data_IF_407361314543
#
_entry.id   IF_407361314543
#
_cell.length_a   1.000
_cell.length_b   1.000
_cell.length_c   1.000
_cell.angle_alpha   90.00
_cell.angle_beta   90.00
_cell.angle_gamma   90.00
#
_symmetry.space_group_name_H-M   'P 1'
#
loop_
_entity.id
_entity.type
_entity.pdbx_description
1 polymer ?
#
# COMPACT_ATOMS: atom_id res chain seq x y z
N UNK A 1 3.49 8.42 -11.59
CA UNK A 1 1.70 8.12 -11.61
C UNK A 1 1.81 7.47 -9.67
N UNK A 2 0.88 7.63 -9.20
CA UNK A 2 0.80 7.30 -7.61
C UNK A 2 0.75 6.18 -8.22
N UNK A 3 1.50 5.00 -6.89
CA UNK A 3 1.26 3.72 -6.54
C UNK A 3 -0.02 3.16 -6.31
N UNK A 4 -0.56 1.84 -6.83
CA UNK A 4 -2.09 1.78 -6.02
C UNK A 4 -1.38 0.77 -4.30
N UNK A 5 -2.46 0.70 -3.87
CA UNK A 5 -2.11 0.02 -2.63
C UNK A 5 -2.20 -1.73 -2.52
N UNK A 6 -2.91 -1.80 -3.54
CA UNK A 6 -2.32 -3.67 -3.71
C UNK A 6 -0.35 -4.06 -4.65
N UNK A 7 -0.96 -2.45 -5.58
CA UNK A 7 0.62 -2.69 -5.75
C UNK A 7 2.02 -2.74 -4.96
N UNK A 8 1.57 -1.50 -4.23
CA UNK A 8 2.60 -1.35 -2.96
C UNK A 8 2.42 -2.41 -1.93
N UNK A 9 1.60 -3.16 -1.72
CA UNK A 9 1.75 -4.39 -1.16
C UNK A 9 2.21 -5.37 -1.46
N UNK A 10 2.09 -5.51 -2.90
CA UNK A 10 3.23 -6.79 -3.38
C UNK A 10 4.92 -6.69 -3.12
N UNK A 11 5.46 -5.01 -3.41
CA UNK A 11 6.40 -4.98 -2.79
C UNK A 11 6.75 -5.57 -1.41
N UNK A 12 5.79 -5.63 -0.31
CA UNK A 12 5.95 -5.83 1.19
C UNK A 12 6.39 -7.38 1.32
N UNK A 13 5.98 -8.00 0.24
CA UNK A 13 5.96 -9.59 0.50
C UNK A 13 7.04 -10.28 0.62
N UNK A 14 8.35 -9.43 0.86
CA UNK A 14 9.76 -9.61 1.03
C UNK A 14 9.82 -9.47 2.79
N UNK A 15 9.00 -8.74 3.37
CA UNK A 15 9.28 -8.46 4.49
C UNK A 15 9.35 -9.83 5.60
N UNK A 16 9.64 -9.18 6.65
CA UNK A 16 9.83 -10.52 7.88
C UNK A 16 9.00 -9.61 9.32
N UNK A 17 7.89 -8.75 8.72
CA UNK A 17 6.75 -8.30 9.75
C UNK A 17 5.66 -8.05 9.50
N UNK A 18 4.96 -8.06 10.15
CA UNK A 18 3.14 -8.41 10.13
C UNK A 18 2.63 -7.52 8.85
N UNK A 19 3.38 -6.65 8.35
CA UNK A 19 3.06 -6.03 7.07
C UNK A 19 3.50 -6.47 6.06
N UNK A 20 4.30 -7.70 6.19
CA UNK A 20 4.87 -8.68 5.03
C UNK A 20 4.16 -9.79 5.35
N UNK A 21 3.68 -10.09 6.34
CA UNK A 21 3.21 -11.94 6.43
C UNK A 21 1.51 -11.41 5.74
N UNK A 22 1.41 -9.86 5.97
CA UNK A 22 -0.25 -9.19 5.73
C UNK A 22 -0.18 -9.49 4.19
N UNK A 23 0.91 -8.84 3.34
CA UNK A 23 1.52 -8.91 1.62
C UNK A 23 1.39 -10.20 1.03
N UNK A 24 2.08 -11.15 1.85
CA UNK A 24 2.22 -12.55 0.96
C UNK A 24 1.08 -13.17 1.65
N UNK A 25 -0.53 -12.81 2.26
CA UNK A 25 -1.53 -13.47 2.71
C UNK A 25 -2.52 -13.07 1.49
N UNK A 26 -2.80 -11.92 1.36
CA UNK A 26 -3.75 -10.66 0.73
C UNK A 26 -2.97 -10.33 -1.11
N UNK A 27 -2.01 -9.96 -1.06
CA UNK A 27 -1.32 -9.14 -2.32
C UNK A 27 -1.69 -9.37 -3.90
N UNK A 28 -1.80 -10.93 -3.57
CA UNK A 28 -1.71 -12.43 -4.53
C UNK A 28 -3.12 -12.56 -5.23
N UNK A 29 -4.28 -12.32 -4.11
CA UNK A 29 -5.62 -12.74 -4.50
C UNK A 29 -6.26 -11.85 -5.98
N UNK A 30 -6.62 -12.71 -6.29
CA UNK A 30 -7.63 -12.47 -7.52
C UNK A 30 -8.79 -11.29 -7.65
N UNK A 31 -9.03 -11.37 -6.69
CA UNK A 31 -10.55 -10.63 -5.81
C UNK A 31 -10.05 -9.19 -5.40
N UNK A 32 -8.90 -9.25 -5.33
CA UNK A 32 -8.22 -7.56 -3.98
C UNK A 32 -8.74 -6.51 -4.94
N UNK A 33 -9.62 -5.46 -4.36
CA UNK A 33 -9.50 -4.58 -5.40
C UNK A 33 -8.17 -3.44 -5.65
N UNK A 34 -8.13 -3.53 -7.00
CA UNK A 34 -7.09 -2.60 -7.77
C UNK A 34 -6.49 -1.27 -7.81
N UNK A 35 -7.73 -0.38 -7.24
CA UNK A 35 -8.08 0.95 -7.05
C UNK A 35 -9.31 1.02 -5.94
N UNK A 36 -9.07 2.30 -4.94
CA UNK A 36 -9.69 2.51 -4.10
C UNK A 36 -9.40 3.53 -3.05
N UNK A 37 -10.31 3.83 -1.91
CA UNK A 37 -9.73 4.53 -0.71
C UNK A 37 -9.89 3.69 0.24
N UNK A 38 -9.66 3.79 1.59
CA UNK A 38 -9.56 2.90 2.18
C UNK A 38 -10.69 2.65 2.60
N UNK A 39 -12.13 2.86 2.89
CA UNK A 39 -13.69 2.31 2.85
C UNK A 39 -13.69 1.12 2.15
N UNK A 40 -13.23 1.23 1.09
CA UNK A 40 -13.04 0.00 -0.44
C UNK A 40 -12.21 -1.31 0.69
N UNK A 41 -10.85 -1.24 1.33
CA UNK A 41 -10.50 -1.89 1.55
C UNK A 41 -11.28 -1.99 2.84
N UNK A 42 -11.50 -1.78 3.63
CA UNK A 42 -12.21 -1.49 5.19
C UNK A 42 -13.67 -2.70 4.41
N UNK A 43 -14.51 -2.68 3.38
CA UNK A 43 -15.30 -3.42 3.34
C UNK A 43 -14.98 -4.72 2.79
N UNK A 44 -13.62 -4.74 1.87
CA UNK A 44 -13.37 -5.67 1.33
C UNK A 44 -12.53 -6.77 2.06
N UNK A 45 -12.34 -6.33 3.67
CA UNK A 45 -11.37 -7.21 4.97
C UNK A 45 -12.55 -7.59 6.37
N UNK A 46 -13.70 -6.85 5.79
CA UNK A 46 -14.32 -6.87 6.90
C UNK A 46 -15.05 -8.34 7.42
N UNK A 47 -14.73 -9.12 6.38
CA UNK A 47 -15.21 -11.02 7.07
C UNK A 47 -14.06 -11.63 7.63
N UNK A 48 -12.76 -11.07 7.30
CA UNK A 48 -11.15 -11.61 7.54
C UNK A 48 -11.16 -11.22 9.04
N UNK A 49 -10.20 -11.84 9.64
CA UNK A 49 -9.61 -11.96 11.13
C UNK A 49 -9.11 -11.10 11.59
N UNK A 50 -9.43 -10.43 13.05
CA UNK A 50 -8.58 -9.66 13.53
C UNK A 50 -7.13 -8.78 13.39
N UNK A 51 -6.48 -9.63 13.11
CA UNK A 51 -4.84 -9.97 12.56
C UNK A 51 -4.69 -9.56 11.70
N UNK A 52 -5.70 -9.94 10.39
CA UNK A 52 -5.81 -9.24 8.89
C UNK A 52 -6.49 -7.85 8.98
N UNK A 53 -7.24 -7.32 9.90
CA UNK A 53 -7.59 -5.90 10.16
C UNK A 53 -6.94 -4.85 10.45
N UNK A 54 -6.08 -5.22 11.65
CA UNK A 54 -4.77 -5.12 11.88
C UNK A 54 -4.06 -4.67 11.37
N UNK A 55 -3.14 -5.49 10.07
CA UNK A 55 -2.03 -6.07 8.84
C UNK A 55 -3.02 -4.53 8.32
N UNK A 56 -4.10 -4.88 8.06
CA UNK A 56 -4.43 -3.81 7.10
C UNK A 56 -4.32 -1.98 7.19
N UNK A 57 -4.70 -1.97 8.68
CA UNK A 57 -4.39 -0.71 9.65
C UNK A 57 -3.03 -0.17 9.66
N UNK A 58 -2.21 -1.19 9.54
CA UNK A 58 -0.72 -1.16 9.56
C UNK A 58 0.06 -0.76 8.15
N UNK A 59 -0.68 -1.89 7.14
CA UNK A 59 -0.27 -1.65 5.46
C UNK A 59 -1.17 -0.40 5.04
N UNK A 60 -2.06 0.37 5.17
CA UNK A 60 -2.56 1.62 5.36
C UNK A 60 -1.98 2.80 5.48
N UNK A 61 -1.49 2.44 6.59
CA UNK A 61 -0.86 3.92 7.18
C UNK A 61 0.20 3.83 7.00
N UNK A 62 1.78 3.08 6.58
CA UNK A 62 2.59 2.99 5.72
C UNK A 62 2.26 3.25 4.63
N UNK A 63 1.62 2.97 3.93
CA UNK A 63 1.04 3.17 2.01
C UNK A 63 1.18 4.89 1.86
N UNK A 64 -0.27 5.55 3.04
CA UNK A 64 0.13 6.59 3.62
C UNK A 64 0.86 7.41 3.63
N UNK A 65 2.02 7.15 4.41
CA UNK A 65 3.23 7.68 4.28
C UNK A 65 4.40 8.08 4.00
N UNK A 66 4.03 7.01 2.74
CA UNK A 66 5.39 6.96 1.52
C UNK A 66 4.49 6.88 -0.15
N UNK A 67 4.08 8.13 0.10
CA UNK A 67 3.46 8.19 -1.57
C UNK A 67 4.26 8.70 -2.65
N UNK A 68 5.60 8.12 -2.43
CA UNK A 68 6.63 8.66 -3.26
C UNK A 68 7.28 10.06 -2.89
N UNK A 69 8.37 10.44 -3.33
CA UNK A 69 8.67 12.04 -3.37
C UNK A 69 8.31 12.57 -4.54
N UNK A 70 7.87 13.19 -4.85
CA UNK A 70 7.79 14.48 -5.94
C UNK A 70 8.81 14.42 -7.03
N UNK A 71 8.79 13.57 -8.21
CA UNK A 71 9.95 13.40 -9.05
C UNK A 71 10.38 15.40 -9.31
N UNK A 72 11.67 15.66 -8.94
CA UNK A 72 12.84 16.04 -9.62
C UNK A 72 11.93 17.58 -10.39
N UNK A 73 11.63 18.52 -8.94
CA UNK A 73 12.27 19.90 -9.94
C UNK A 73 13.57 20.69 -9.76
N UNK A 74 14.34 19.32 -10.06
CA UNK A 74 15.64 19.84 -11.08
C UNK A 74 15.23 21.48 -12.28
N UNK A 75 15.29 22.25 -11.23
CA UNK A 75 15.69 23.42 -12.09
C UNK A 75 16.81 23.76 -11.97
N UNK A 76 17.61 23.31 -13.12
CA UNK A 76 19.19 24.08 -12.74
C UNK A 76 19.48 25.75 -12.32
N UNK A 77 19.60 26.33 -11.78
CA UNK A 77 20.36 27.15 -11.01
C UNK A 77 20.74 27.71 -12.65
N UNK A 78 20.46 28.82 -13.46
CA UNK A 78 21.32 29.45 -14.66
C UNK A 78 20.45 30.16 -15.52
N UNK A 79 19.88 31.46 -15.81
CA UNK A 79 19.78 31.56 -16.63
C UNK A 79 20.19 33.18 -16.09
N UNK A 80 21.46 33.99 -16.85
CA UNK A 80 21.63 35.01 -16.71
C UNK A 80 20.55 36.14 -17.14
#
# INVERSE_FOLDING_TARGET
>A
MTQTFPAWLRDQEKRDDEVGEFAQTFAGRDDLPEHGGRAIYDGYFASESAEAQSGLDRAWMEFQAHPEPSATSDEPEGLR
#
